data_IF_699357591622
#
_entry.id   IF_699357591622
#
_cell.length_a   1.000
_cell.length_b   1.000
_cell.length_c   1.000
_cell.angle_alpha   90.00
_cell.angle_beta   90.00
_cell.angle_gamma   90.00
#
_symmetry.space_group_name_H-M   'P 1'
#
loop_
_entity.id
_entity.type
_entity.pdbx_description
1 polymer ?
#
# COMPACT_ATOMS: atom_id res chain seq x y z
N UNK A 1 -22.63 10.57 -19.75
CA UNK A 1 -22.50 9.57 -18.77
C UNK A 1 -20.94 8.93 -18.42
N UNK A 2 -19.78 9.22 -18.20
CA UNK A 2 -18.81 7.83 -18.18
C UNK A 2 -19.56 7.04 -16.84
N UNK A 3 -19.81 5.70 -17.15
CA UNK A 3 -20.09 4.71 -16.35
C UNK A 3 -18.81 4.55 -15.37
N UNK A 4 -18.98 4.68 -14.20
CA UNK A 4 -17.99 4.34 -12.94
C UNK A 4 -17.07 3.34 -13.72
N UNK A 5 -15.61 3.75 -13.45
CA UNK A 5 -15.27 2.20 -13.93
C UNK A 5 -14.81 1.42 -13.14
N UNK A 6 -15.70 -0.07 -13.00
CA UNK A 6 -15.55 -0.61 -11.93
C UNK A 6 -14.45 -1.18 -11.73
N UNK A 7 -13.63 -0.80 -10.51
CA UNK A 7 -12.95 -1.45 -9.84
C UNK A 7 -12.73 -2.90 -10.17
N UNK A 8 -11.32 -3.02 -11.00
CA UNK A 8 -10.59 -4.94 -11.47
C UNK A 8 -10.04 -5.62 -10.04
N UNK A 9 -10.84 -6.27 -9.12
CA UNK A 9 -10.62 -7.20 -8.26
C UNK A 9 -9.51 -8.27 -8.76
N UNK A 10 -8.58 -8.33 -7.82
CA UNK A 10 -7.53 -8.83 -7.65
C UNK A 10 -7.75 -10.13 -6.72
N UNK A 11 -8.04 -9.55 -5.77
CA UNK A 11 -8.18 -10.40 -4.53
C UNK A 11 -9.02 -10.29 -3.18
N UNK A 12 -10.23 -10.68 -3.09
CA UNK A 12 -11.35 -10.15 -2.24
C UNK A 12 -11.34 -11.54 -1.50
N UNK A 13 -11.53 -12.29 -1.28
CA UNK A 13 -10.65 -13.66 -0.80
C UNK A 13 -12.00 -14.58 -0.27
N UNK A 14 -13.16 -14.23 -0.92
CA UNK A 14 -14.76 -14.54 -0.47
C UNK A 14 -14.78 -16.29 -0.93
N UNK A 15 -14.08 -16.28 -1.87
CA UNK A 15 -14.56 -17.62 -2.69
C UNK A 15 -13.15 -18.57 -2.39
N UNK A 16 -12.49 -18.41 -0.53
CA UNK A 16 -11.15 -19.34 -0.53
C UNK A 16 -9.97 -18.15 -0.91
N UNK A 17 -8.98 -18.70 -1.56
CA UNK A 17 -7.55 -17.94 -1.90
C UNK A 17 -7.54 -17.12 -2.56
N UNK A 18 -8.70 -17.43 -3.80
CA UNK A 18 -8.50 -16.57 -5.54
C UNK A 18 -7.42 -17.21 -6.22
N UNK A 19 -7.16 -18.32 -5.80
CA UNK A 19 -5.70 -18.91 -6.89
C UNK A 19 -4.53 -17.89 -6.63
N UNK A 20 -4.38 -17.19 -5.43
CA UNK A 20 -3.04 -16.96 -5.24
C UNK A 20 -1.97 -17.77 -4.28
N UNK A 21 -1.16 -17.64 -4.06
CA UNK A 21 -0.05 -18.71 -3.76
C UNK A 21 1.12 -17.77 -3.10
N UNK A 22 2.07 -18.37 -2.28
CA UNK A 22 3.27 -17.78 -1.30
C UNK A 22 4.63 -18.26 -1.70
N UNK A 23 5.78 -17.63 -1.71
CA UNK A 23 6.83 -18.30 -1.15
C UNK A 23 7.14 -19.18 0.13
N UNK A 24 8.41 -19.84 0.01
CA UNK A 24 9.10 -20.36 1.10
C UNK A 24 8.20 -21.16 2.16
N UNK A 25 7.37 -22.00 1.36
CA UNK A 25 6.07 -22.85 2.20
C UNK A 25 5.52 -22.19 3.01
N UNK A 26 4.96 -21.30 3.00
CA UNK A 26 3.93 -19.99 3.95
C UNK A 26 2.89 -20.90 3.90
N UNK A 27 1.97 -20.68 5.00
CA UNK A 27 0.74 -21.42 5.06
C UNK A 27 -0.24 -20.11 4.71
N UNK A 28 -1.53 -20.59 3.82
CA UNK A 28 -2.10 -19.65 3.31
C UNK A 28 -3.57 -19.97 3.30
N UNK A 29 -4.24 -19.50 4.00
CA UNK A 29 -5.52 -19.89 3.97
C UNK A 29 -6.36 -18.05 3.93
N UNK A 30 -7.96 -18.77 4.07
CA UNK A 30 -9.07 -17.62 4.40
C UNK A 30 -9.13 -17.34 5.78
N UNK A 31 -9.51 -15.96 6.66
CA UNK A 31 -10.29 -15.85 7.51
C UNK A 31 -11.33 -15.23 7.53
N UNK A 32 -12.34 -15.62 8.50
CA UNK A 32 -13.74 -14.83 8.35
C UNK A 32 -13.74 -13.36 9.13
N UNK A 33 -15.14 -12.55 8.96
CA UNK A 33 -15.06 -11.80 9.84
C UNK A 33 -15.63 -11.76 10.65
N UNK A 34 -16.29 -12.83 10.84
CA UNK A 34 -16.89 -13.65 12.42
C UNK A 34 -15.83 -13.90 12.87
N UNK A 35 -14.93 -14.62 12.43
CA UNK A 35 -13.55 -14.96 13.51
C UNK A 35 -12.90 -14.21 13.92
N UNK A 36 -12.15 -13.16 12.50
CA UNK A 36 -11.59 -11.92 12.95
C UNK A 36 -11.42 -10.99 11.82
N UNK A 37 -12.18 -10.03 12.74
CA UNK A 37 -13.10 -8.91 12.16
C UNK A 37 -12.00 -7.52 11.64
N UNK A 38 -11.30 -7.99 12.10
CA UNK A 38 -9.71 -6.84 11.82
C UNK A 38 -9.22 -6.83 11.08
N UNK A 39 -9.23 -8.03 10.18
CA UNK A 39 -8.16 -8.29 9.01
C UNK A 39 -9.26 -8.42 7.66
N UNK A 40 -9.84 -8.43 7.81
CA UNK A 40 -11.62 -8.15 6.64
C UNK A 40 -12.13 -6.63 6.41
N UNK A 41 -11.50 -5.97 5.49
CA UNK A 41 -12.01 -4.77 4.93
C UNK A 41 -13.15 -4.44 3.90
N UNK A 42 -13.19 -6.06 3.44
CA UNK A 42 -14.17 -6.09 2.57
C UNK A 42 -15.01 -7.18 2.30
N UNK A 43 -16.36 -7.65 2.24
CA UNK A 43 -16.74 -8.54 2.67
C UNK A 43 -17.17 -9.03 3.86
N UNK A 44 -16.57 -10.60 3.29
CA UNK A 44 -16.99 -11.45 4.75
C UNK A 44 -15.44 -12.18 5.03
N UNK A 45 -14.69 -12.03 4.06
CA UNK A 45 -13.13 -12.62 4.25
C UNK A 45 -12.00 -11.97 3.67
N UNK A 46 -10.88 -12.21 4.67
CA UNK A 46 -9.75 -12.22 3.72
C UNK A 46 -8.46 -13.13 3.87
N UNK A 47 -7.24 -12.90 3.32
CA UNK A 47 -6.42 -13.79 3.02
C UNK A 47 -5.20 -13.54 4.41
N UNK A 48 -5.10 -14.65 4.95
CA UNK A 48 -3.69 -14.81 6.15
C UNK A 48 -2.82 -15.41 5.43
N UNK A 49 -1.39 -15.28 5.44
CA UNK A 49 -0.27 -15.45 5.28
C UNK A 49 0.22 -15.68 6.43
N UNK A 50 1.01 -16.94 6.92
CA UNK A 50 1.96 -17.26 8.02
C UNK A 50 2.82 -18.09 7.75
N UNK A 51 4.12 -17.22 8.22
CA UNK A 51 5.63 -17.54 7.62
C UNK A 51 6.43 -18.01 8.62
N UNK A 52 7.27 -18.88 8.69
CA UNK A 52 7.75 -20.11 9.72
C UNK A 52 9.13 -19.78 9.50
N UNK A 53 10.00 -18.36 9.43
CA UNK A 53 11.63 -18.92 8.32
C UNK A 53 11.18 -18.45 7.08
N UNK A 54 10.49 -18.01 6.82
CA UNK A 54 10.95 -17.57 5.46
C UNK A 54 11.33 -16.18 5.34
N UNK A 55 12.71 -15.60 4.97
CA UNK A 55 13.64 -14.22 4.58
C UNK A 55 13.16 -13.31 4.10
N UNK A 56 11.69 -13.81 2.50
CA UNK A 56 11.28 -13.24 2.03
C UNK A 56 9.85 -13.58 1.71
N UNK A 57 8.66 -13.38 2.54
CA UNK A 57 7.69 -13.95 2.40
C UNK A 57 6.66 -13.06 1.10
N UNK A 58 6.24 -13.88 0.70
CA UNK A 58 5.24 -12.97 -0.25
C UNK A 58 4.12 -13.49 -0.59
N UNK A 59 3.17 -12.96 -1.12
CA UNK A 59 1.86 -13.73 -1.83
C UNK A 59 1.72 -13.12 -3.23
N UNK A 60 1.66 -14.15 -4.12
CA UNK A 60 1.39 -13.75 -5.42
C UNK A 60 0.17 -14.00 -6.22
N UNK A 61 -0.46 -13.62 -7.53
CA UNK A 61 -1.40 -13.97 -8.33
C UNK A 61 -0.77 -15.47 -9.11
N UNK A 62 -1.85 -15.94 -9.64
CA UNK A 62 -1.60 -17.07 -10.55
C UNK A 62 -1.04 -15.71 -11.93
N UNK A 63 0.04 -16.31 -12.64
CA UNK A 63 -0.09 -15.82 -13.94
C UNK A 63 -1.66 -15.35 -14.86
N UNK A 64 -2.01 -14.48 -14.84
CA UNK A 64 -3.50 -14.40 -16.26
C UNK A 64 -2.77 -14.84 -17.25
N UNK A 65 -3.32 -14.91 -18.59
CA UNK A 65 -2.89 -15.49 -19.74
C UNK A 65 -2.56 -14.19 -20.89
N UNK A 66 -3.08 -13.61 -21.17
CA UNK A 66 -2.88 -12.93 -22.39
C UNK A 66 -3.09 -11.70 -22.48
N UNK A 67 -3.93 -11.46 -21.70
CA UNK A 67 -4.43 -10.02 -21.08
C UNK A 67 -3.37 -9.25 -19.88
N UNK A 68 -3.59 -8.12 -20.04
CA UNK A 68 -2.78 -7.59 -18.20
C UNK A 68 -3.76 -7.88 -17.10
N UNK A 69 -3.25 -8.30 -16.12
CA UNK A 69 -3.76 -8.64 -15.07
C UNK A 69 -4.47 -6.99 -14.56
N UNK A 70 -3.69 -5.59 -14.68
CA UNK A 70 -3.92 -4.65 -13.95
C UNK A 70 -5.33 -4.12 -14.86
N UNK A 71 -5.84 -4.96 -15.85
CA UNK A 71 -7.26 -4.16 -16.41
C UNK A 71 -6.97 -2.56 -16.97
N UNK A 72 -7.96 -1.49 -16.75
CA UNK A 72 -7.25 0.02 -17.25
C UNK A 72 -6.95 0.42 -16.12
N UNK A 73 -7.08 0.30 -14.69
CA UNK A 73 -6.63 0.96 -13.61
C UNK A 73 -5.84 1.46 -13.86
N UNK A 74 -5.18 2.70 -13.21
CA UNK A 74 -4.49 3.85 -12.83
C UNK A 74 -3.72 3.43 -11.75
N UNK A 75 -4.66 3.07 -10.57
CA UNK A 75 -3.71 2.79 -9.28
C UNK A 75 -3.89 1.13 -8.82
N UNK A 76 -3.21 1.13 -8.02
CA UNK A 76 -3.55 -0.29 -7.28
C UNK A 76 -3.40 0.12 -5.79
N UNK A 77 -4.29 -0.90 -5.12
CA UNK A 77 -4.96 -0.88 -4.02
C UNK A 77 -4.68 -2.29 -2.88
N UNK A 78 -4.21 -2.19 -2.01
CA UNK A 78 -4.98 -3.27 -0.99
C UNK A 78 -4.85 -2.80 0.36
N UNK A 79 -5.26 -3.93 1.36
CA UNK A 79 -5.53 -3.64 2.48
C UNK A 79 -4.91 -4.37 3.44
N UNK A 80 -3.76 -4.13 4.06
CA UNK A 80 -2.60 -5.19 4.81
C UNK A 80 -2.89 -4.78 6.76
N UNK A 81 -2.91 -5.79 7.20
CA UNK A 81 -3.10 -5.65 8.93
C UNK A 81 -1.84 -7.11 8.58
N UNK A 82 -0.69 -6.08 9.36
CA UNK A 82 0.98 -7.28 9.98
C UNK A 82 0.66 -7.61 11.26
N UNK A 83 0.43 -8.61 11.74
CA UNK A 83 0.55 -9.65 12.95
C UNK A 83 1.60 -8.92 14.06
N UNK A 84 1.73 -10.03 15.01
CA UNK A 84 2.88 -10.01 15.77
C UNK A 84 3.90 -10.72 15.26
N UNK A 85 5.07 -9.73 14.74
CA UNK A 85 6.33 -11.01 14.15
C UNK A 85 7.03 -11.43 15.25
N UNK A 86 6.98 -12.63 15.49
CA UNK A 86 8.28 -13.22 16.57
C UNK A 86 10.04 -12.49 16.58
N UNK A 87 10.11 -12.00 17.89
CA UNK A 87 11.80 -11.33 17.79
C UNK A 87 11.86 -9.85 17.33
N UNK A 88 10.45 -9.07 16.50
CA UNK A 88 10.84 -7.88 16.18
C UNK A 88 9.39 -7.06 16.60
N UNK A 89 10.32 -6.08 17.00
CA UNK A 89 9.00 -4.61 17.54
C UNK A 89 9.39 -3.87 16.30
N UNK A 90 10.02 -3.96 15.03
CA UNK A 90 9.63 -3.12 14.28
C UNK A 90 8.63 -2.99 13.55
N UNK A 91 7.97 -1.74 12.39
CA UNK A 91 7.09 -1.79 11.32
C UNK A 91 7.56 -3.09 10.52
N UNK A 92 6.29 -3.76 9.77
CA UNK A 92 6.44 -4.68 8.63
C UNK A 92 6.40 -3.40 7.64
N UNK A 93 7.83 -3.99 6.64
CA UNK A 93 7.30 -3.43 5.35
C UNK A 93 6.88 -3.74 4.23
N UNK A 94 6.09 -3.45 3.23
CA UNK A 94 5.88 -3.92 2.18
C UNK A 94 6.52 -3.42 0.63
N UNK A 95 5.99 -4.52 -0.26
CA UNK A 95 6.58 -3.47 -1.64
C UNK A 95 5.30 -4.32 -2.19
N UNK A 96 4.87 -3.33 -3.56
CA UNK A 96 4.45 -4.66 -4.54
C UNK A 96 5.67 -4.77 -5.35
N UNK A 97 5.35 -5.94 -6.35
CA UNK A 97 5.91 -6.30 -7.41
C UNK A 97 5.34 -6.86 -8.93
N UNK A 98 5.41 -6.15 -10.04
CA UNK A 98 5.01 -6.42 -10.90
C UNK A 98 5.96 -7.37 -11.73
N UNK A 99 5.67 -8.26 -12.36
CA UNK A 99 5.98 -9.23 -12.73
C UNK A 99 5.41 -8.98 -14.60
N UNK A 100 5.95 -8.23 -15.03
CA UNK A 100 5.66 -8.67 -16.78
C UNK A 100 6.35 -9.54 -17.86
N UNK A 101 5.38 -10.15 -18.44
CA UNK A 101 5.85 -10.91 -19.50
C UNK A 101 7.02 -10.21 -20.46
N UNK A 102 8.21 -10.96 -21.34
CA UNK A 102 8.59 -10.49 -22.29
C UNK A 102 10.13 -9.79 -21.52
N UNK A 103 10.83 -8.90 -22.49
CA UNK A 103 12.08 -8.28 -22.20
C UNK A 103 11.89 -7.27 -21.13
N UNK A 104 11.19 -7.57 -20.13
CA UNK A 104 10.64 -6.20 -19.42
C UNK A 104 11.22 -6.38 -17.73
N UNK A 105 11.74 -5.70 -17.12
CA UNK A 105 12.02 -6.29 -15.33
C UNK A 105 10.91 -6.10 -14.87
N UNK A 106 11.13 -6.94 -13.47
CA UNK A 106 10.41 -6.71 -12.42
C UNK A 106 10.33 -5.20 -12.03
N UNK A 107 9.31 -4.40 -11.82
CA UNK A 107 9.07 -3.62 -11.49
C UNK A 107 8.25 -3.20 -10.04
N UNK A 108 8.89 -2.46 -9.21
CA UNK A 108 8.86 -2.26 -7.26
C UNK A 108 7.97 -1.22 -7.29
N UNK A 109 7.50 -1.11 -6.53
CA UNK A 109 6.69 0.11 -5.98
C UNK A 109 8.06 0.83 -4.47
N UNK A 110 7.80 1.99 -4.38
CA UNK A 110 8.18 2.49 -3.34
C UNK A 110 7.94 1.99 -1.75
N UNK A 111 9.02 1.36 -0.69
CA UNK A 111 8.19 0.29 0.20
C UNK A 111 7.12 1.16 1.05
N UNK A 112 6.25 0.78 1.79
CA UNK A 112 5.00 1.01 2.85
C UNK A 112 5.10 0.24 3.53
N UNK A 113 6.06 1.14 5.10
CA UNK A 113 5.68 0.45 6.12
C UNK A 113 4.61 0.75 7.31
N UNK A 114 4.35 -0.46 7.62
CA UNK A 114 2.88 -0.39 8.91
C UNK A 114 3.38 -1.08 9.98
N UNK A 115 2.52 -0.61 10.79
CA UNK A 115 3.04 -1.03 12.19
C UNK A 115 2.17 -2.05 12.32
N UNK A 116 2.90 -3.22 13.13
CA UNK A 116 2.35 -4.72 13.62
C UNK A 116 1.16 -4.27 14.53
N UNK A 117 0.53 -5.34 14.08
CA UNK A 117 -1.27 -5.13 15.21
C UNK A 117 -2.48 -3.76 14.30
N UNK A 118 -1.77 -3.24 13.41
CA UNK A 118 -2.39 -1.93 13.09
C UNK A 118 -2.86 -2.03 11.42
N UNK A 119 -4.03 -2.19 10.95
CA UNK A 119 -4.18 -2.42 9.70
C UNK A 119 -4.04 -1.14 8.64
N UNK A 120 -3.74 -0.85 7.62
CA UNK A 120 -3.23 0.40 6.77
C UNK A 120 -3.57 0.02 4.69
N UNK A 121 -4.15 0.82 4.89
CA UNK A 121 -4.52 0.63 2.60
C UNK A 121 -3.65 1.33 2.28
N UNK A 122 -2.57 0.08 1.45
CA UNK A 122 -2.25 0.66 0.70
C UNK A 122 -2.32 1.16 -0.88
N UNK A 123 -1.64 1.85 -1.71
CA UNK A 123 -1.93 2.48 -2.64
C UNK A 123 -0.84 2.57 -3.34
N UNK A 124 -0.27 1.92 -4.94
CA UNK A 124 0.76 2.44 -5.58
C UNK A 124 -0.09 2.94 -7.11
N UNK A 125 0.93 4.29 -7.33
CA UNK A 125 0.70 4.81 -8.64
C UNK A 125 0.96 4.17 -9.63
N UNK A 126 0.30 3.30 -10.60
CA UNK A 126 0.42 2.43 -12.10
C UNK A 126 0.93 3.47 -13.16
N UNK A 127 0.63 4.76 -13.00
CA UNK A 127 0.77 6.02 -14.25
C UNK A 127 2.14 6.36 -14.00
N UNK A 128 3.11 6.01 -13.24
CA UNK A 128 4.68 6.30 -13.34
C UNK A 128 5.44 5.16 -13.83
N UNK A 129 4.42 3.79 -14.21
CA UNK A 129 4.60 3.16 -14.61
C UNK A 129 4.95 2.69 -15.93
N UNK A 130 5.73 2.43 -17.25
CA UNK A 130 5.16 2.59 -18.89
C UNK A 130 4.50 1.92 -19.17
N UNK A 131 3.65 2.17 -20.43
CA UNK A 131 2.33 1.48 -20.39
C UNK A 131 3.01 -0.15 -21.16
N UNK A 132 3.77 -0.11 -21.87
CA UNK A 132 4.23 -1.31 -22.49
C UNK A 132 4.39 -2.05 -21.24
N UNK A 133 4.65 -2.20 -19.92
CA UNK A 133 5.50 -2.72 -18.82
C UNK A 133 4.28 -2.91 -18.41
N UNK A 134 3.34 -2.36 -18.11
CA UNK A 134 1.76 -2.18 -17.36
C UNK A 134 0.88 -3.24 -18.38
N UNK A 135 1.07 -3.19 -19.62
CA UNK A 135 0.56 -3.90 -20.34
C UNK A 135 0.50 -5.25 -20.37
N UNK A 136 1.95 -5.52 -20.38
CA UNK A 136 2.52 -6.62 -20.67
C UNK A 136 2.27 -7.73 -18.68
N UNK A 137 2.01 -6.79 -17.85
CA UNK A 137 2.37 -7.08 -16.47
C UNK A 137 1.35 -8.43 -16.59
N UNK A 138 1.35 -9.54 -15.76
CA UNK A 138 0.70 -11.22 -15.84
C UNK A 138 0.84 -11.31 -14.52
N UNK A 139 1.62 -11.17 -13.84
CA UNK A 139 1.86 -11.85 -11.77
C UNK A 139 1.82 -10.00 -11.19
N UNK A 140 0.88 -10.39 -10.27
CA UNK A 140 1.16 -9.59 -9.14
C UNK A 140 2.14 -10.14 -7.81
N UNK A 141 2.82 -9.55 -7.33
CA UNK A 141 3.44 -9.83 -5.89
C UNK A 141 3.33 -8.96 -4.83
N UNK A 142 3.21 -9.09 -3.75
CA UNK A 142 3.02 -8.13 -2.82
C UNK A 142 3.68 -9.30 -1.25
N UNK A 143 5.34 -8.48 -1.37
CA UNK A 143 6.35 -9.12 -0.58
C UNK A 143 6.26 -8.16 0.69
N UNK A 144 6.79 -8.69 1.68
CA UNK A 144 7.11 -8.07 2.82
C UNK A 144 7.99 -8.43 3.41
N UNK A 145 8.76 -7.89 4.66
CA UNK A 145 9.90 -8.17 5.90
C UNK A 145 10.12 -7.21 6.89
N UNK A 146 10.50 -7.34 7.89
CA UNK A 146 10.56 -6.98 9.23
C UNK A 146 11.37 -5.54 8.97
N UNK A 147 10.77 -4.47 9.04
CA UNK A 147 11.72 -3.05 8.54
C UNK A 147 13.06 -2.97 9.06
N UNK A 148 13.76 -3.65 10.19
CA UNK A 148 15.01 -3.59 10.69
C UNK A 148 15.91 -4.51 10.35
N UNK A 149 14.96 -5.78 9.37
CA UNK A 149 15.64 -6.87 8.66
C UNK A 149 15.35 -6.52 7.46
N UNK A 150 15.86 -5.76 6.53
CA UNK A 150 16.09 -5.75 4.85
C UNK A 150 16.84 -6.43 4.13
N UNK A 151 15.57 -7.69 3.49
CA UNK A 151 16.44 -8.56 2.55
C UNK A 151 17.51 -7.77 1.68
N UNK A 152 18.44 -8.61 1.61
CA UNK A 152 19.69 -8.65 0.34
C UNK A 152 18.92 -8.22 -0.83
N UNK A 153 18.92 -7.40 -1.61
CA UNK A 153 18.22 -7.49 -3.21
C UNK A 153 19.33 -8.02 -4.06
N UNK A 154 19.50 -9.14 -4.24
CA UNK A 154 19.80 -9.63 -5.68
C UNK A 154 18.77 -10.04 -6.61
N UNK A 155 19.79 -10.11 -7.21
CA UNK A 155 19.12 -9.46 -9.17
C UNK A 155 17.93 -10.83 -9.32
N UNK A 156 17.40 -11.91 -8.73
CA UNK A 156 16.57 -12.11 -8.55
C UNK A 156 15.57 -12.03 -7.49
N UNK A 157 15.74 -10.97 -6.80
CA UNK A 157 15.09 -10.25 -5.39
C UNK A 157 14.95 -12.01 -4.40
N UNK A 158 15.70 -12.35 -4.14
CA UNK A 158 15.87 -13.75 -3.04
C UNK A 158 17.32 -14.17 -2.37
N UNK A 159 17.59 -13.64 -1.27
CA UNK A 159 19.33 -13.76 -0.40
C UNK A 159 18.53 -14.15 0.55
N UNK A 160 19.81 -14.36 1.58
CA UNK A 160 19.80 -15.41 2.91
C UNK A 160 19.37 -13.83 3.45
N UNK A 161 18.42 -14.06 4.62
CA UNK A 161 18.02 -13.11 5.53
C UNK A 161 17.72 -13.72 6.52
N UNK A 162 17.36 -12.91 8.31
CA UNK A 162 16.66 -13.27 9.33
C UNK A 162 15.11 -13.83 8.75
N UNK A 163 14.80 -15.11 9.06
CA UNK A 163 13.47 -15.85 8.50
C UNK A 163 12.24 -14.64 9.09
N UNK A 164 11.35 -14.45 8.14
CA UNK A 164 10.14 -13.52 8.90
C UNK A 164 9.45 -14.97 9.52
N UNK A 165 9.03 -14.47 10.93
CA UNK A 165 8.03 -15.08 11.50
C UNK A 165 6.92 -14.30 12.07
N UNK A 166 5.77 -14.82 11.41
CA UNK A 166 4.55 -13.98 11.63
C UNK A 166 3.43 -14.25 10.87
N UNK A 167 2.37 -13.76 10.75
CA UNK A 167 0.93 -13.92 9.87
C UNK A 167 0.77 -12.27 9.51
N UNK A 168 0.74 -12.06 8.13
CA UNK A 168 0.35 -10.78 7.33
C UNK A 168 -1.36 -11.11 6.91
N UNK A 169 -2.38 -10.08 7.11
CA UNK A 169 -3.67 -10.36 6.34
C UNK A 169 -3.31 -9.46 5.48
N UNK A 170 -3.89 -9.69 4.26
CA UNK A 170 -4.30 -9.11 3.15
C UNK A 170 -5.81 -9.42 2.74
N UNK A 171 -6.29 -7.70 2.11
CA UNK A 171 -7.47 -7.85 1.74
C UNK A 171 -8.15 -6.53 0.33
N UNK A 172 -9.28 -6.92 -0.82
CA UNK A 172 -9.46 -5.46 -1.06
C UNK A 172 -7.62 -4.83 -2.07
N UNK A 173 -7.82 -6.32 -2.76
CA UNK A 173 -6.53 -6.02 -3.33
C UNK A 173 -7.30 -5.76 -4.77
N UNK A 174 -7.09 -4.75 -5.58
CA UNK A 174 -8.06 -4.48 -6.48
C UNK A 174 -7.43 -3.17 -7.59
N UNK A 175 -7.24 -3.04 -8.46
CA UNK A 175 -7.25 -1.66 -9.39
C UNK A 175 -8.68 -1.29 -10.02
N UNK A 176 -7.91 0.30 -9.79
CA UNK A 176 -9.16 1.32 -10.14
C UNK A 176 -8.42 2.73 -10.75
N UNK A 177 -9.33 3.49 -10.99
CA UNK A 177 -9.00 4.65 -10.95
C UNK A 177 -9.41 6.22 -10.00
N UNK A 178 -9.71 6.09 -9.15
CA UNK A 178 -10.67 6.72 -8.67
C UNK A 178 -8.70 7.61 -7.59
N UNK A 179 -8.68 9.13 -7.87
CA UNK A 179 -8.11 9.40 -7.29
C UNK A 179 -7.90 10.37 -5.57
N UNK A 180 -8.75 10.56 -5.72
CA UNK A 180 -9.22 10.74 -4.03
C UNK A 180 -9.34 9.42 -3.21
N UNK A 181 -9.53 8.62 -3.62
CA UNK A 181 -8.86 6.90 -2.82
C UNK A 181 -7.59 7.07 -2.88
N UNK A 182 -7.02 7.01 -3.88
CA UNK A 182 -5.59 7.22 -4.13
C UNK A 182 -4.63 7.89 -3.05
N UNK A 183 -5.24 9.57 -3.17
CA UNK A 183 -4.58 10.73 -2.28
C UNK A 183 -5.21 10.13 -0.73
N UNK A 184 -5.79 10.11 -0.44
CA UNK A 184 -6.77 9.58 1.04
C UNK A 184 -5.85 8.56 1.58
N UNK A 185 -5.53 7.52 0.95
CA UNK A 185 -4.98 6.22 1.79
C UNK A 185 -3.38 6.72 1.87
N UNK A 186 -2.73 7.66 1.08
CA UNK A 186 -1.35 8.11 0.67
C UNK A 186 -0.86 9.60 1.88
N UNK A 187 -2.14 9.90 2.03
CA UNK A 187 -2.49 11.04 3.35
C UNK A 187 -2.62 10.27 4.73
N UNK A 188 -3.27 9.48 4.50
CA UNK A 188 -3.53 8.60 6.06
C UNK A 188 -2.44 8.00 6.60
N UNK A 189 -1.69 7.16 5.29
CA UNK A 189 -0.52 6.69 6.33
C UNK A 189 0.83 7.38 6.27
N UNK A 190 0.78 8.93 5.92
CA UNK A 190 1.80 9.95 5.97
C UNK A 190 1.73 10.67 7.02
N UNK A 191 0.24 10.66 7.62
CA UNK A 191 -0.15 11.46 8.84
C UNK A 191 0.32 10.25 10.04
N UNK A 192 -0.03 9.08 9.63
CA UNK A 192 0.88 7.50 10.52
C UNK A 192 1.91 7.63 10.46
N UNK A 193 3.11 7.85 9.41
CA UNK A 193 4.14 8.15 9.81
C UNK A 193 5.09 8.84 10.73
N UNK A 194 4.67 10.45 10.12
CA UNK A 194 5.06 11.91 10.91
C UNK A 194 4.74 11.65 12.16
N UNK A 195 3.39 11.01 12.66
CA UNK A 195 2.78 10.77 14.37
C UNK A 195 3.41 9.77 15.10
N UNK A 196 4.25 8.90 14.10
CA UNK A 196 5.16 7.66 14.97
C UNK A 196 6.57 7.94 14.78
N UNK A 197 7.06 9.15 14.01
CA UNK A 197 8.66 9.76 13.48
C UNK A 197 8.46 10.95 14.78
N UNK A 198 7.59 11.82 14.83
CA UNK A 198 7.57 13.31 15.63
C UNK A 198 6.64 13.11 17.02
N UNK A 199 5.91 12.04 16.96
CA UNK A 199 4.52 12.14 18.23
C UNK A 199 3.36 12.63 17.89
N UNK A 200 2.55 13.23 18.67
CA UNK A 200 1.12 13.68 18.08
C UNK A 200 1.09 15.09 17.59
N UNK A 201 0.77 15.50 16.51
CA UNK A 201 0.91 16.92 16.17
C UNK A 201 -0.06 17.82 17.44
N UNK A 202 0.71 18.88 18.07
CA UNK A 202 0.84 19.48 19.17
C UNK A 202 -0.32 20.78 18.80
N UNK A 203 0.41 21.24 17.84
CA UNK A 203 0.41 22.79 17.31
C UNK A 203 -0.22 22.81 15.71
N UNK A 204 -0.86 23.86 15.42
CA UNK A 204 -0.07 24.63 13.74
C UNK A 204 -0.08 26.25 13.89
N UNK A 205 1.02 26.08 13.25
CA UNK A 205 1.81 27.96 13.17
C UNK A 205 0.79 28.16 11.67
N UNK A 206 0.40 29.09 11.32
CA UNK A 206 -0.41 30.05 10.14
C UNK A 206 0.85 31.08 9.45
N UNK A 207 1.25 30.87 8.85
CA UNK A 207 2.06 31.95 8.27
C UNK A 207 1.52 33.15 7.12
N UNK A 208 1.05 32.49 6.33
CA UNK A 208 0.28 32.47 5.05
C UNK A 208 -1.27 32.55 5.04
N UNK A 209 -1.92 33.11 5.42
CA UNK A 209 -3.55 32.95 4.97
C UNK A 209 -4.29 33.99 3.70
N UNK A 210 -4.57 33.58 2.59
CA UNK A 210 -5.40 33.90 1.76
C UNK A 210 -6.67 32.97 1.11
N UNK A 211 -7.28 33.92 0.67
CA UNK A 211 -8.68 33.18 -0.35
C UNK A 211 -8.29 31.63 -0.84
N UNK A 212 -7.03 31.29 -1.23
CA UNK A 212 -6.88 30.44 -1.73
C UNK A 212 -5.59 29.47 -1.31
N UNK A 213 -4.94 30.08 -0.77
CA UNK A 213 -3.56 29.60 -0.18
C UNK A 213 -3.27 29.66 1.67
N UNK A 214 -2.92 28.36 2.34
CA UNK A 214 -2.60 28.53 3.99
C UNK A 214 -0.81 28.10 3.64
N UNK A 215 -0.35 28.63 4.09
CA UNK A 215 1.42 27.95 4.63
C UNK A 215 1.41 28.39 6.30
N UNK A 216 2.28 27.28 6.45
CA UNK A 216 2.65 27.60 7.60
C UNK A 216 3.41 26.46 8.59
N UNK A 217 3.22 26.02 9.50
CA UNK A 217 4.08 24.53 10.58
C UNK A 217 3.23 23.77 11.45
N UNK A 218 3.11 22.54 10.98
CA UNK A 218 2.67 21.50 12.29
C UNK A 218 3.55 21.42 12.88
N UNK A 219 3.78 21.56 14.45
CA UNK A 219 4.50 21.25 15.48
C UNK A 219 3.98 20.14 15.97
N UNK A 220 4.92 19.15 16.25
CA UNK A 220 4.75 17.74 16.66
C UNK A 220 5.26 17.55 18.54
N UNK A 221 4.88 16.58 19.32
CA UNK A 221 4.85 16.55 20.60
C UNK A 221 6.27 16.23 20.79
N UNK A 222 7.06 16.10 19.92
CA UNK A 222 8.85 15.95 20.02
C UNK A 222 9.49 17.17 19.53
N UNK A 223 8.82 18.32 19.21
CA UNK A 223 9.25 19.90 19.38
C UNK A 223 9.73 20.00 17.41
N UNK A 224 9.19 18.52 16.81
CA UNK A 224 9.58 18.91 15.59
C UNK A 224 8.72 19.79 14.54
N UNK A 225 8.91 20.46 13.59
CA UNK A 225 8.27 21.39 13.02
C UNK A 225 8.08 21.17 11.80
N UNK A 226 7.21 20.77 10.94
CA UNK A 226 7.34 20.20 9.45
C UNK A 226 6.17 21.89 8.68
N UNK A 227 6.80 22.68 8.03
CA UNK A 227 6.47 23.26 7.08
C UNK A 227 4.99 22.64 5.91
N UNK A 228 3.70 23.16 5.85
CA UNK A 228 2.67 22.71 5.06
C UNK A 228 2.19 23.67 4.16
N UNK A 229 2.07 23.66 2.93
CA UNK A 229 1.09 24.54 2.05
C UNK A 229 -0.17 23.78 1.58
N UNK A 230 -1.12 24.17 1.74
CA UNK A 230 -2.55 24.23 1.79
C UNK A 230 -2.87 24.92 0.66
N UNK A 231 -3.43 24.65 -0.65
CA UNK A 231 -3.75 25.52 -2.01
C UNK A 231 -4.88 24.74 -2.52
N UNK A 232 -6.22 25.94 -2.83
CA UNK A 232 -7.49 25.93 -3.24
C UNK A 232 -6.97 25.57 -4.51
N UNK A 233 -7.67 24.48 -5.10
CA UNK A 233 -6.96 24.07 -6.97
C UNK A 233 -8.18 25.22 -7.52
N UNK A 234 -7.90 25.76 -9.44
CA UNK A 234 -8.73 26.34 -10.32
C UNK A 234 -10.37 25.43 -10.21
N UNK A 235 -9.99 24.32 -10.38
CA UNK A 235 -11.33 22.89 -10.05
C UNK A 235 -12.14 23.01 -9.01
N UNK A 236 -11.62 23.74 -7.91
CA UNK A 236 -12.40 24.19 -6.61
C UNK A 236 -11.98 22.84 -5.48
N UNK A 237 -10.55 21.73 -5.91
CA UNK A 237 -10.49 21.14 -4.89
C UNK A 237 -9.11 21.24 -4.55
N UNK A 238 -8.51 20.23 -3.14
CA UNK A 238 -7.64 20.85 -2.21
C UNK A 238 -6.62 20.49 -2.16
N UNK A 239 -5.14 20.86 -2.82
CA UNK A 239 -4.13 20.17 -2.70
C UNK A 239 -3.44 20.57 -1.60
N UNK A 240 -3.01 19.62 -0.76
CA UNK A 240 -2.00 19.50 0.54
C UNK A 240 -0.66 19.21 0.54
N UNK A 241 0.42 20.16 0.93
CA UNK A 241 1.89 19.94 0.92
C UNK A 241 2.47 19.41 2.12
N UNK A 242 2.86 19.04 2.78
CA UNK A 242 3.77 18.11 4.25
C UNK A 242 4.79 17.82 3.80
N UNK A 243 5.71 18.15 4.38
CA UNK A 243 7.36 16.77 4.03
C UNK A 243 7.51 16.51 2.88
N UNK A 244 7.34 17.54 2.01
CA UNK A 244 7.92 17.47 0.56
C UNK A 244 6.57 16.39 -0.55
N UNK A 245 5.90 15.43 0.22
CA UNK A 245 5.07 15.14 -0.27
C UNK A 245 3.53 15.85 -0.67
N UNK A 246 3.42 15.57 -1.75
CA UNK A 246 1.54 16.07 -2.26
C UNK A 246 0.79 15.22 -2.28
N UNK A 247 -0.81 15.89 -1.86
CA UNK A 247 -2.09 15.08 -1.72
C UNK A 247 -3.20 16.11 -2.23
N UNK A 248 -3.82 15.34 -3.22
CA UNK A 248 -4.83 15.87 -3.91
C UNK A 248 -6.64 15.49 -3.80
N UNK A 249 -7.42 16.56 -3.35
CA UNK A 249 -8.57 16.28 -2.61
C UNK A 249 -9.63 16.53 -3.75
N UNK A 250 -10.67 15.91 -3.87
CA UNK A 250 -11.85 16.71 -4.55
C UNK A 250 -11.47 17.52 -6.30
N UNK A 251 -12.09 18.62 -6.37
CA UNK A 251 -11.95 19.00 -7.77
C UNK A 251 -13.15 18.35 -8.81
N UNK A 252 -13.64 19.45 -9.67
CA UNK A 252 -14.60 18.90 -10.83
C UNK A 252 -13.44 18.41 -11.84
N UNK A 253 -14.03 16.56 -11.91
CA UNK A 253 -13.71 15.89 -13.02
C UNK A 253 -13.73 16.47 -14.81
#
# INVERSE_FOLDING_TARGET
MAGAASDNILGDFEDGVDGWKTSGGNTLETVSHSDKPAPVTRGKSALAVTSDGDPQPAVFTKARGRNSLLGDGSFLFADVLPGEVAEADSAVTFRFRLHPRGPHDVVESRPFSVKQRYGAGLAWDLRDIDEDVRAAARRLEVAWYASDDEPPTNSNGRGPGEGYNGTVYLDNIRTGDDPTTYNRRRWLRNRRRLQRENGFRTDVTVDELTDTIQRGQFVYADGTELDYEGRITDDGGLEVTIDGDTFVFGGDE
#
